data_IF_312392182171
#
_entry.id   IF_312392182171
#
_cell.length_a   1.000
_cell.length_b   1.000
_cell.length_c   1.000
_cell.angle_alpha   90.00
_cell.angle_beta   90.00
_cell.angle_gamma   90.00
#
_symmetry.space_group_name_H-M   'P 1'
#
loop_
_entity.id
_entity.type
_entity.pdbx_description
1 polymer ?
#
# COMPACT_ATOMS: atom_id res chain seq x y z
N UNK A 1 -25.59 -40.56 1.54
CA UNK A 1 -24.85 -39.65 1.99
C UNK A 1 -23.61 -39.07 1.26
N UNK A 2 -24.02 -37.65 0.34
CA UNK A 2 -22.88 -36.66 -0.48
C UNK A 2 -22.91 -35.77 0.15
N UNK A 3 -21.94 -35.51 0.80
CA UNK A 3 -21.91 -34.06 1.84
C UNK A 3 -20.53 -33.09 1.01
N UNK A 4 -20.85 -32.51 -0.40
CA UNK A 4 -20.46 -31.69 -1.17
C UNK A 4 -21.08 -30.41 -1.97
N UNK A 5 -21.66 -29.90 -0.70
CA UNK A 5 -22.46 -28.61 -1.42
C UNK A 5 -21.27 -27.36 -1.68
N UNK A 6 -21.13 -27.43 -2.95
CA UNK A 6 -21.43 -26.04 -3.69
C UNK A 6 -20.65 -25.19 -3.47
N UNK A 7 -19.01 -25.08 -3.81
CA UNK A 7 -18.65 -23.80 -4.02
C UNK A 7 -18.07 -23.46 -5.32
N UNK A 8 -19.62 -22.63 -6.12
CA UNK A 8 -19.58 -22.27 -7.04
C UNK A 8 -18.73 -20.96 -7.54
N UNK A 9 -17.81 -20.81 -7.42
CA UNK A 9 -16.96 -19.05 -7.94
C UNK A 9 -17.98 -18.51 -9.28
N UNK A 10 -19.02 -17.87 -9.27
CA UNK A 10 -19.10 -17.19 -10.02
C UNK A 10 -18.52 -16.28 -10.02
N UNK A 11 -17.69 -15.59 -11.14
CA UNK A 11 -16.97 -14.29 -11.40
C UNK A 11 -17.77 -13.77 -11.72
N UNK A 12 -18.59 -12.39 -10.90
CA UNK A 12 -19.48 -11.68 -11.31
C UNK A 12 -18.72 -10.15 -11.58
N UNK A 13 -19.11 -9.25 -12.39
CA UNK A 13 -18.54 -7.94 -12.46
C UNK A 13 -18.16 -6.97 -11.15
N UNK A 14 -19.86 -7.54 -10.74
CA UNK A 14 -19.44 -7.20 -9.34
C UNK A 14 -17.56 -7.61 -7.81
N UNK A 15 -18.04 -8.36 -8.18
CA UNK A 15 -16.86 -9.47 -7.45
C UNK A 15 -15.47 -9.02 -7.69
N UNK A 16 -15.74 -9.03 -9.56
CA UNK A 16 -14.08 -8.62 -9.57
C UNK A 16 -13.89 -6.95 -9.00
N UNK A 17 -15.14 -6.25 -9.07
CA UNK A 17 -14.75 -4.94 -9.19
C UNK A 17 -14.57 -4.40 -7.49
N UNK A 18 -15.33 -5.50 -6.72
CA UNK A 18 -15.16 -5.17 -5.01
C UNK A 18 -13.49 -5.84 -5.12
N UNK A 19 -12.95 -7.21 -5.57
CA UNK A 19 -11.45 -7.27 -5.13
C UNK A 19 -10.76 -6.40 -5.71
N UNK A 20 -11.20 -5.63 -7.55
CA UNK A 20 -9.85 -4.61 -6.88
C UNK A 20 -9.95 -3.51 -6.27
N UNK A 21 -10.96 -3.00 -5.69
CA UNK A 21 -11.09 -2.25 -5.15
C UNK A 21 -10.74 -2.14 -3.31
N UNK A 22 -10.45 -3.62 -2.88
CA UNK A 22 -9.39 -4.29 -2.08
C UNK A 22 -8.17 -3.86 -2.71
N UNK A 23 -7.35 -3.88 -3.68
CA UNK A 23 -5.85 -4.07 -4.22
C UNK A 23 -5.44 -2.75 -4.54
N UNK A 24 -6.75 -1.81 -5.21
CA UNK A 24 -6.27 -0.22 -5.92
C UNK A 24 -6.87 0.35 -5.02
N UNK A 25 -6.15 1.49 -4.47
CA UNK A 25 -6.99 2.63 -3.79
C UNK A 25 -7.52 3.32 -4.39
N UNK A 26 -8.42 3.64 -4.85
CA UNK A 26 -9.22 5.01 -5.17
C UNK A 26 -9.10 6.49 -4.48
N UNK A 27 -9.58 7.51 -5.41
CA UNK A 27 -8.44 9.04 -4.70
C UNK A 27 -9.76 9.37 -3.61
N UNK A 28 -10.84 8.19 -3.43
CA UNK A 28 -11.50 8.71 -2.02
C UNK A 28 -11.42 7.81 -0.76
N UNK A 29 -10.34 6.83 -1.13
CA UNK A 29 -9.81 6.15 0.02
C UNK A 29 -9.21 6.98 1.16
N UNK A 30 -9.41 7.02 2.25
CA UNK A 30 -8.68 7.58 3.43
C UNK A 30 -7.51 5.96 3.91
N UNK A 31 -6.17 7.47 4.18
CA UNK A 31 -5.24 6.74 4.54
C UNK A 31 -5.85 6.34 5.83
N UNK A 32 -5.62 5.39 6.02
CA UNK A 32 -5.91 4.10 7.78
C UNK A 32 -5.30 3.31 7.89
N UNK A 33 -3.82 2.76 7.61
CA UNK A 33 -2.96 4.03 8.75
C UNK A 33 -1.74 5.02 7.86
N UNK A 34 -1.74 4.24 6.20
CA UNK A 34 -0.61 5.00 5.30
C UNK A 34 -0.76 5.43 4.16
N UNK A 35 -0.38 6.28 3.85
CA UNK A 35 -0.31 7.28 2.06
C UNK A 35 1.13 6.39 1.34
N UNK A 36 0.78 6.40 0.01
CA UNK A 36 1.41 6.05 -0.83
C UNK A 36 1.68 6.75 -2.13
N UNK A 37 2.83 6.93 -2.55
CA UNK A 37 2.42 7.30 -3.84
C UNK A 37 2.39 6.42 -4.92
N UNK A 38 1.42 6.94 -5.72
CA UNK A 38 0.67 5.61 -7.14
C UNK A 38 1.34 6.71 -8.21
N UNK A 39 1.17 5.83 -9.36
CA UNK A 39 0.76 6.66 -10.74
C UNK A 39 -1.01 6.30 -11.00
N UNK A 40 -1.19 7.47 -12.39
CA UNK A 40 -2.63 7.41 -12.07
C UNK A 40 -2.43 7.91 -13.65
N UNK A 41 -4.08 7.41 -14.20
CA UNK A 41 -4.36 7.78 -15.40
C UNK A 41 -4.73 9.31 -15.54
N UNK A 42 -5.27 10.05 -16.59
CA UNK A 42 -5.74 11.42 -16.35
C UNK A 42 -6.84 11.68 -15.81
N UNK A 43 -7.86 10.21 -15.33
CA UNK A 43 -9.01 10.50 -14.49
C UNK A 43 -8.88 10.36 -13.34
N UNK A 44 -7.62 10.18 -12.94
CA UNK A 44 -7.56 9.91 -12.00
C UNK A 44 -7.18 9.14 -10.89
N UNK A 45 -7.71 7.91 -11.33
CA UNK A 45 -7.89 6.37 -11.02
C UNK A 45 -6.36 5.80 -11.28
N UNK A 46 -6.27 5.17 -10.40
CA UNK A 46 -4.77 4.18 -9.87
C UNK A 46 -4.17 3.59 -10.99
N UNK A 47 -3.10 3.49 -11.73
CA UNK A 47 -2.80 2.39 -12.46
C UNK A 47 -2.24 0.93 -12.22
N UNK A 48 -2.45 0.83 -10.08
CA UNK A 48 -1.35 0.30 -9.73
C UNK A 48 -0.09 0.26 -9.24
N UNK A 49 0.61 0.85 -10.49
CA UNK A 49 1.82 1.23 -10.10
C UNK A 49 2.25 2.07 -9.14
N UNK A 50 2.99 1.75 -7.87
CA UNK A 50 3.86 2.31 -6.68
C UNK A 50 4.74 2.87 -7.13
N UNK A 51 5.40 4.15 -6.80
CA UNK A 51 5.98 4.89 -6.64
C UNK A 51 6.88 4.16 -5.80
N UNK A 52 8.46 3.28 -6.17
CA UNK A 52 9.47 2.94 -4.99
C UNK A 52 10.97 4.11 -5.11
N UNK A 53 11.27 3.81 -4.20
CA UNK A 53 12.65 4.19 -3.61
C UNK A 53 13.45 2.58 -4.02
N UNK A 54 15.29 3.12 -4.45
CA UNK A 54 16.57 2.36 -3.83
C UNK A 54 16.81 2.78 -2.81
N UNK A 55 17.03 1.28 -1.58
CA UNK A 55 17.77 1.49 -0.50
C UNK A 55 18.53 1.18 -0.72
N UNK A 56 19.70 1.11 -0.46
CA UNK A 56 21.40 0.50 -0.44
C UNK A 56 21.89 0.05 0.54
N UNK A 57 20.60 -0.42 1.83
CA UNK A 57 21.02 -0.95 3.50
C UNK A 57 20.50 -2.81 2.94
N UNK A 58 19.09 -2.07 1.67
CA UNK A 58 17.95 -3.60 1.33
C UNK A 58 19.10 -4.15 0.34
N UNK A 59 20.39 -3.93 0.01
CA UNK A 59 21.37 -4.89 -1.46
C UNK A 59 20.63 -4.34 -2.73
N UNK A 60 20.41 -2.26 -2.88
CA UNK A 60 19.82 -1.57 -3.58
C UNK A 60 18.36 -2.05 -4.02
N UNK A 61 17.65 -2.54 -3.48
CA UNK A 61 16.11 -3.45 -3.48
C UNK A 61 15.39 -2.10 -3.69
N UNK A 62 14.45 -2.24 -4.56
CA UNK A 62 13.14 -1.03 -4.56
C UNK A 62 12.35 -1.45 -3.24
N UNK A 63 11.90 -0.17 -2.63
CA UNK A 63 11.12 -0.24 -1.28
C UNK A 63 10.00 0.71 -1.83
N UNK A 64 8.56 0.35 -1.11
CA UNK A 64 7.30 1.13 -1.13
C UNK A 64 7.46 1.88 0.06
N UNK A 65 7.43 3.13 -0.31
CA UNK A 65 7.57 3.67 0.92
C UNK A 65 5.77 4.25 1.53
N UNK A 66 6.06 4.03 2.90
CA UNK A 66 4.20 4.16 3.53
C UNK A 66 4.42 5.25 4.37
N UNK A 67 3.95 6.50 4.19
CA UNK A 67 3.69 7.39 4.96
C UNK A 67 2.10 7.65 5.71
N UNK A 68 2.85 8.10 7.35
CA UNK A 68 1.83 7.93 8.25
C UNK A 68 0.51 9.69 7.62
N UNK A 69 1.24 10.43 7.20
CA UNK A 69 0.11 12.00 6.80
C UNK A 69 0.53 11.79 5.67
N UNK A 70 -0.73 12.30 4.76
CA UNK A 70 -0.78 12.51 3.91
C UNK A 70 0.40 13.49 3.40
N UNK A 71 0.29 14.83 4.21
CA UNK A 71 1.31 16.14 3.60
C UNK A 71 2.82 15.44 3.33
N UNK A 72 3.09 14.48 3.94
CA UNK A 72 4.55 14.08 4.38
C UNK A 72 4.83 13.49 2.75
N UNK A 73 3.61 12.98 2.42
CA UNK A 73 3.77 11.59 1.30
C UNK A 73 3.18 12.66 -0.09
N UNK A 74 2.82 14.09 0.00
CA UNK A 74 2.21 15.45 -0.88
C UNK A 74 4.10 15.56 -1.21
N UNK A 75 4.52 16.53 0.04
CA UNK A 75 5.75 16.77 -0.05
C UNK A 75 6.87 15.77 -0.60
N UNK A 76 7.22 14.55 -0.33
CA UNK A 76 8.00 13.04 -1.44
C UNK A 76 7.54 13.94 -2.56
N UNK A 77 6.32 13.54 -3.13
CA UNK A 77 6.07 13.71 -4.33
C UNK A 77 6.64 15.16 -5.08
N UNK A 78 6.31 16.04 -4.14
CA UNK A 78 6.65 17.55 -5.27
C UNK A 78 8.28 17.06 -5.42
N UNK A 79 9.17 16.98 -4.07
CA UNK A 79 10.37 17.28 -3.97
C UNK A 79 10.80 15.89 -5.01
N UNK A 80 10.65 15.02 -5.64
CA UNK A 80 10.60 13.91 -6.43
C UNK A 80 10.48 14.21 -7.51
N UNK A 81 9.84 15.51 -7.87
CA UNK A 81 9.19 15.76 -9.40
C UNK A 81 8.56 14.84 -10.30
N UNK A 82 7.77 13.76 -9.61
CA UNK A 82 6.86 13.19 -10.33
C UNK A 82 5.78 13.86 -11.36
N UNK A 83 5.65 12.88 -12.19
CA UNK A 83 4.52 13.57 -13.43
C UNK A 83 3.25 12.22 -12.74
N UNK A 84 2.43 12.31 -13.20
CA UNK A 84 0.76 11.55 -13.32
C UNK A 84 1.43 10.43 -11.84
N UNK A 85 1.41 10.73 -10.96
CA UNK A 85 1.35 10.43 -9.66
C UNK A 85 0.98 11.19 -9.02
N UNK A 86 0.23 10.63 -8.11
CA UNK A 86 -0.78 10.75 -7.01
C UNK A 86 -0.43 10.52 -5.49
N UNK A 87 -0.46 11.02 -4.31
CA UNK A 87 -0.89 10.66 -3.15
C UNK A 87 -2.04 9.38 -2.93
N UNK A 88 -2.29 8.65 -2.44
CA UNK A 88 -3.32 7.68 -1.96
C UNK A 88 -3.66 7.25 -0.82
N UNK A 89 -4.79 6.86 -0.56
CA UNK A 89 -4.70 6.02 1.03
C UNK A 89 -4.97 4.96 0.84
N UNK A 90 -3.96 4.36 1.91
CA UNK A 90 -3.53 2.70 2.26
C UNK A 90 -4.76 2.56 3.21
N UNK A 91 -5.84 1.96 2.81
CA UNK A 91 -6.45 1.58 4.23
C UNK A 91 -5.73 0.10 4.55
N UNK A 92 -6.47 -0.51 5.81
CA UNK A 92 -6.09 -1.55 6.26
C UNK A 92 -6.52 -2.95 5.68
N UNK A 93 -7.75 -2.49 4.70
CA UNK A 93 -7.92 -3.59 3.51
C UNK A 93 -6.89 -4.04 2.52
N UNK A 94 -6.00 -3.16 1.59
CA UNK A 94 -5.12 -2.46 1.30
C UNK A 94 -3.75 -2.77 1.85
N UNK A 95 -3.25 -2.67 3.25
CA UNK A 95 -2.48 -3.11 4.26
C UNK A 95 -2.53 -4.54 3.88
N UNK A 96 -3.45 -5.16 4.25
CA UNK A 96 -3.57 -6.89 4.85
C UNK A 96 -2.83 -7.69 3.27
N UNK A 97 -3.30 -6.97 1.99
CA UNK A 97 -2.78 -7.21 0.59
C UNK A 97 -1.22 -7.40 0.66
N UNK A 98 -0.73 -5.89 0.99
CA UNK A 98 0.67 -5.47 0.78
C UNK A 98 1.60 -6.25 1.34
N UNK A 99 1.10 -6.44 2.85
CA UNK A 99 1.70 -7.22 4.12
C UNK A 99 2.06 -8.90 2.80
N UNK A 100 1.13 -9.55 2.57
CA UNK A 100 0.83 -10.42 2.01
C UNK A 100 1.90 -10.86 0.94
N UNK A 101 2.28 -9.73 0.09
CA UNK A 101 2.60 -9.41 -1.21
C UNK A 101 4.03 -9.32 -0.54
N UNK A 102 4.13 -8.61 0.75
CA UNK A 102 5.86 -8.58 1.22
C UNK A 102 6.47 -10.06 1.26
N UNK A 103 5.22 -10.64 2.19
CA UNK A 103 5.50 -12.39 3.13
C UNK A 103 5.89 -12.78 1.71
N UNK A 104 5.77 -12.96 0.40
CA UNK A 104 5.69 -13.45 -0.59
C UNK A 104 6.92 -13.33 -1.10
N UNK A 105 7.91 -12.23 -0.73
CA UNK A 105 9.01 -11.46 -1.63
C UNK A 105 8.72 -10.84 -2.91
N UNK A 106 7.28 -10.54 -3.03
CA UNK A 106 6.88 -9.44 -4.28
C UNK A 106 7.21 -8.25 -4.12
N UNK A 107 7.19 -7.45 -3.12
CA UNK A 107 7.33 -6.32 -2.71
C UNK A 107 8.09 -6.26 -1.36
N UNK A 108 8.87 -5.05 -1.30
CA UNK A 108 8.97 -4.30 0.11
C UNK A 108 8.94 -3.36 0.45
N UNK A 109 8.12 -3.36 1.45
CA UNK A 109 7.58 -2.21 2.35
C UNK A 109 8.32 -1.13 3.33
N UNK A 110 8.63 0.03 2.71
CA UNK A 110 9.36 0.86 4.35
C UNK A 110 8.40 1.52 4.95
N UNK A 111 8.33 1.91 6.27
CA UNK A 111 7.62 3.04 6.91
C UNK A 111 8.53 3.96 6.81
N UNK A 112 8.25 5.16 6.62
CA UNK A 112 8.48 6.40 6.52
C UNK A 112 9.11 7.46 7.77
N UNK A 113 10.09 7.15 8.64
CA UNK A 113 10.51 7.95 9.65
C UNK A 113 10.82 9.66 9.55
N UNK A 114 11.04 9.98 8.72
CA UNK A 114 11.11 11.12 7.97
C UNK A 114 10.74 11.85 6.69
N UNK A 115 10.87 13.02 6.26
CA UNK A 115 10.34 13.88 5.21
C UNK A 115 11.26 14.94 5.35
N UNK A 116 12.51 15.08 4.88
CA UNK A 116 12.71 16.49 4.41
C UNK A 116 12.44 17.51 3.82
N UNK A 117 12.69 19.08 3.57
CA UNK A 117 12.61 20.28 3.16
C UNK A 117 12.30 20.31 1.80
N UNK A 118 13.39 19.14 0.75
CA UNK A 118 13.68 19.25 -0.26
C UNK A 118 12.92 17.27 -1.02
N UNK A 119 12.11 17.20 -0.23
CA UNK A 119 11.52 16.31 -0.08
C UNK A 119 12.47 14.24 -0.42
N UNK A 120 13.69 14.73 0.10
CA UNK A 120 14.32 13.35 0.61
C UNK A 120 13.74 12.43 1.97
N UNK A 121 13.77 11.20 2.04
CA UNK A 121 12.51 10.35 2.58
C UNK A 121 14.06 9.75 3.45
N UNK A 122 13.26 9.26 4.61
CA UNK A 122 13.90 7.74 5.51
C UNK A 122 13.02 6.92 5.98
N UNK A 123 13.60 5.82 5.31
CA UNK A 123 12.66 4.94 5.81
C UNK A 123 13.39 3.50 6.62
N UNK A 124 12.58 3.05 7.48
CA UNK A 124 12.68 2.18 8.43
C UNK A 124 11.76 0.45 7.29
N UNK A 125 12.65 -0.50 7.54
CA UNK A 125 12.19 -1.29 6.51
C UNK A 125 11.97 -2.57 7.48
N UNK A 126 10.69 -2.61 8.31
CA UNK A 126 10.46 -3.48 8.97
C UNK A 126 10.69 -4.89 8.64
N UNK A 127 10.49 -5.95 8.71
CA UNK A 127 9.72 -7.56 7.84
C UNK A 127 8.05 -7.20 8.31
N UNK A 128 7.64 -8.47 7.35
CA UNK A 128 5.94 -8.54 7.43
C UNK A 128 5.93 -8.46 8.53
N UNK A 129 5.77 -9.30 9.57
CA UNK A 129 5.53 -9.34 10.90
C UNK A 129 5.51 -8.21 11.96
N UNK A 130 6.54 -7.33 11.50
CA UNK A 130 7.00 -6.55 12.45
C UNK A 130 5.47 -5.10 11.72
N UNK A 131 5.35 -5.33 10.33
CA UNK A 131 4.54 -4.29 10.09
C UNK A 131 3.14 -5.11 11.02
N UNK A 132 2.74 -6.11 11.18
CA UNK A 132 1.23 -6.51 11.66
C UNK A 132 1.66 -6.15 13.14
N UNK A 133 2.86 -6.44 13.90
CA UNK A 133 2.24 -6.17 15.10
C UNK A 133 2.32 -4.61 15.45
N UNK A 134 3.00 -3.90 14.44
CA UNK A 134 2.41 -2.47 14.55
C UNK A 134 1.27 -2.45 14.21
N UNK A 135 0.19 -2.64 13.24
CA UNK A 135 -0.78 -2.53 12.84
C UNK A 135 -1.73 -2.72 14.01
N UNK A 136 -1.97 -4.03 14.87
CA UNK A 136 -2.00 -4.59 16.06
C UNK A 136 -2.22 -3.50 17.23
N UNK A 137 -0.57 -3.55 17.03
CA UNK A 137 -0.64 -2.08 18.71
C UNK A 137 -1.40 -0.68 18.42
N UNK A 138 -1.78 -0.14 17.01
CA UNK A 138 -2.11 0.79 17.03
C UNK A 138 -4.13 0.85 16.56
N UNK A 139 -4.22 -0.71 17.01
CA UNK A 139 -5.64 -1.06 17.25
C UNK A 139 -5.97 -1.31 15.47
N UNK A 140 -5.33 -1.43 14.89
CA UNK A 140 -5.68 -1.38 13.68
C UNK A 140 -5.52 -2.83 12.29
N UNK A 141 -5.43 -3.95 12.68
CA UNK A 141 -5.36 -4.95 12.54
C UNK A 141 -6.39 -5.91 13.27
N UNK A 142 -7.56 -6.41 13.13
CA UNK A 142 -8.45 -7.77 13.82
C UNK A 142 -8.20 -8.97 13.23
N UNK A 143 -8.00 -10.07 13.18
CA UNK A 143 -8.30 -11.18 12.36
C UNK A 143 -9.30 -11.52 12.44
N UNK A 144 -10.83 -10.89 11.90
CA UNK A 144 -11.84 -11.05 11.96
C UNK A 144 -12.04 -10.98 9.92
N UNK A 145 -12.39 -12.03 9.58
CA UNK A 145 -13.46 -12.42 8.32
C UNK A 145 -14.46 -12.56 8.44
#
# INVERSE_FOLDING_TARGET
MSILSDYQWHLTAENVKSVLENILPGPEVKGDPFWAVMEVERNGLTTGVYHTIVQDSQNGKEVLPLYERKDDAEKALQGAKLNDMAVRGISRSHMRVLVEFQKKGFIHLGVCAFVSDNGNIGVICPSAEHIRQMLEEMGRWHDEI
#
